data_IF_927256907495
#
_entry.id   IF_927256907495
#
_cell.length_a   1.000
_cell.length_b   1.000
_cell.length_c   1.000
_cell.angle_alpha   90.00
_cell.angle_beta   90.00
_cell.angle_gamma   90.00
#
_symmetry.space_group_name_H-M   'P 1'
#
loop_
_entity.id
_entity.type
_entity.pdbx_description
1 polymer ?
#
# COMPACT_ATOMS: atom_id res chain seq x y z
N UNK A 1 16.90 7.78 35.13
CA UNK A 1 16.06 9.12 34.72
C UNK A 1 15.30 7.92 33.88
N UNK A 2 13.61 8.16 33.32
CA UNK A 2 13.62 7.36 32.60
C UNK A 2 13.12 8.11 31.16
N UNK A 3 13.58 7.33 30.27
CA UNK A 3 13.80 7.82 28.83
C UNK A 3 12.62 7.92 28.26
N UNK A 4 12.29 9.35 27.95
CA UNK A 4 10.90 9.70 27.24
C UNK A 4 11.10 9.11 26.05
N UNK A 5 9.93 8.61 25.55
CA UNK A 5 9.90 7.50 24.27
C UNK A 5 8.20 8.57 23.31
N UNK A 6 8.30 8.27 22.23
CA UNK A 6 6.89 8.91 21.37
C UNK A 6 6.76 8.28 20.31
N UNK A 7 5.28 7.89 20.50
CA UNK A 7 4.81 7.13 19.44
C UNK A 7 4.61 7.65 17.82
N UNK A 8 5.13 6.91 17.15
CA UNK A 8 4.63 7.15 15.55
C UNK A 8 4.24 6.33 14.68
N UNK A 9 3.28 6.33 13.48
CA UNK A 9 3.13 5.46 12.82
C UNK A 9 4.16 5.39 11.64
N UNK A 10 4.10 4.49 11.08
CA UNK A 10 5.19 4.42 9.67
C UNK A 10 5.00 4.54 8.51
N UNK A 11 4.84 5.07 7.57
CA UNK A 11 4.60 5.48 6.22
C UNK A 11 5.78 5.03 5.23
N UNK A 12 6.65 4.08 5.81
CA UNK A 12 7.71 3.95 4.87
C UNK A 12 7.99 2.54 5.76
N UNK A 13 9.06 1.60 4.74
CA UNK A 13 9.63 0.02 5.55
C UNK A 13 11.15 0.63 6.23
N UNK A 14 11.10 0.42 7.38
CA UNK A 14 12.45 0.69 7.64
C UNK A 14 13.10 -0.46 8.43
N UNK A 15 14.33 -0.61 7.75
CA UNK A 15 15.11 -2.15 8.21
C UNK A 15 15.45 -1.46 9.87
N UNK A 16 16.11 -0.70 10.25
CA UNK A 16 16.29 -0.50 11.30
C UNK A 16 15.92 -0.58 12.14
N UNK A 17 14.34 -0.90 12.34
CA UNK A 17 12.76 -0.80 12.82
C UNK A 17 12.38 -2.14 12.16
N UNK A 18 13.35 -2.78 11.46
CA UNK A 18 12.25 -4.49 11.33
C UNK A 18 10.84 -4.26 11.37
N UNK A 19 10.33 -3.07 11.02
CA UNK A 19 8.93 -2.58 10.56
C UNK A 19 8.42 -2.43 9.36
N UNK A 20 7.21 -2.64 9.23
CA UNK A 20 6.54 -2.73 8.09
C UNK A 20 5.92 -0.81 7.89
N UNK A 21 5.39 -0.67 6.72
CA UNK A 21 4.44 0.77 6.53
C UNK A 21 2.86 0.41 7.39
N UNK A 22 2.78 1.69 8.18
CA UNK A 22 1.52 1.34 9.08
C UNK A 22 1.86 0.92 10.06
N UNK A 23 2.95 0.09 10.78
CA UNK A 23 3.33 -0.08 12.16
C UNK A 23 3.37 1.25 12.87
N UNK A 24 2.54 1.21 14.33
CA UNK A 24 2.76 1.94 15.31
C UNK A 24 4.29 1.53 16.11
N UNK A 25 5.24 2.04 16.12
CA UNK A 25 6.36 2.06 17.11
C UNK A 25 6.57 3.31 17.82
N UNK A 26 7.14 2.43 19.38
CA UNK A 26 7.97 3.78 20.61
C UNK A 26 9.40 3.88 20.30
N UNK A 27 9.79 5.14 19.78
CA UNK A 27 10.71 5.89 19.49
C UNK A 27 11.10 6.89 20.44
N UNK A 28 12.64 7.20 20.60
CA UNK A 28 13.21 8.43 20.73
C UNK A 28 12.86 9.47 20.52
N UNK A 29 12.35 10.38 21.41
CA UNK A 29 11.42 11.82 20.76
C UNK A 29 12.61 12.83 19.89
N UNK A 30 13.93 12.00 19.91
CA UNK A 30 14.78 12.84 19.07
C UNK A 30 14.81 12.16 17.62
N UNK A 31 15.09 11.12 17.39
CA UNK A 31 15.08 10.07 16.84
C UNK A 31 13.41 10.32 15.44
N UNK A 32 11.98 10.57 16.53
CA UNK A 32 11.29 10.82 15.37
C UNK A 32 11.08 12.20 15.01
N UNK A 33 11.60 13.30 15.93
CA UNK A 33 11.83 14.89 15.04
C UNK A 33 13.01 15.36 14.43
N UNK A 34 14.23 14.10 14.58
CA UNK A 34 15.03 14.86 13.36
C UNK A 34 15.42 14.05 12.17
N UNK A 35 14.78 12.90 12.35
CA UNK A 35 15.17 12.06 11.28
C UNK A 35 13.56 11.36 10.65
N UNK A 36 12.83 10.55 11.76
CA UNK A 36 11.29 10.54 10.84
C UNK A 36 10.63 11.30 10.46
N UNK A 37 10.34 12.65 11.12
CA UNK A 37 9.12 13.59 10.87
C UNK A 37 9.66 13.86 9.41
N UNK A 38 10.53 14.93 9.12
CA UNK A 38 11.18 15.75 8.42
C UNK A 38 11.47 14.89 6.97
N UNK A 39 11.51 13.52 6.92
CA UNK A 39 11.75 12.58 5.85
C UNK A 39 10.71 12.58 5.28
N UNK A 40 9.64 12.27 6.18
CA UNK A 40 8.26 11.83 6.19
C UNK A 40 8.33 10.51 6.23
N UNK A 41 9.10 9.82 7.10
CA UNK A 41 9.10 8.34 6.80
C UNK A 41 8.31 7.79 7.96
N UNK A 42 7.71 8.81 8.64
CA UNK A 42 6.59 8.69 10.30
C UNK A 42 5.58 9.57 10.31
N UNK A 43 4.52 9.12 10.86
CA UNK A 43 3.19 10.70 11.25
C UNK A 43 3.24 10.49 12.70
N UNK A 44 2.81 11.43 13.43
CA UNK A 44 2.76 11.09 14.51
C UNK A 44 1.30 10.46 14.97
N UNK A 45 1.62 9.48 16.04
CA UNK A 45 0.80 8.71 16.30
C UNK A 45 -0.68 9.48 16.97
N UNK A 46 -1.89 10.50 16.59
CA UNK A 46 -2.55 10.78 17.13
C UNK A 46 -3.90 9.79 16.90
N UNK A 47 -4.85 10.37 17.73
CA UNK A 47 -6.36 9.35 17.65
C UNK A 47 -7.06 9.26 16.12
N UNK A 48 -7.11 10.95 15.45
CA UNK A 48 -7.27 11.33 13.53
C UNK A 48 -6.43 10.06 13.10
N UNK A 49 -5.17 10.05 13.07
CA UNK A 49 -3.99 9.51 12.14
C UNK A 49 -4.47 8.12 12.18
N UNK A 50 -4.91 7.53 13.35
CA UNK A 50 -4.46 6.16 13.60
C UNK A 50 -6.02 5.69 12.60
N UNK A 51 -7.07 6.02 12.96
CA UNK A 51 -8.36 5.84 12.18
C UNK A 51 -8.33 6.67 10.88
N UNK A 52 -7.24 7.40 10.48
CA UNK A 52 -7.24 7.55 8.64
C UNK A 52 -6.58 6.24 8.13
N UNK A 53 -5.56 6.37 9.22
CA UNK A 53 -4.80 5.03 8.53
C UNK A 53 -5.21 3.77 8.37
N UNK A 54 -6.12 3.56 9.16
CA UNK A 54 -6.92 2.18 9.67
C UNK A 54 -7.81 2.52 8.31
N UNK A 55 -8.38 3.44 7.96
CA UNK A 55 -9.83 3.32 6.75
C UNK A 55 -8.46 3.49 5.02
N UNK A 56 -8.04 3.81 5.20
CA UNK A 56 -7.00 3.79 4.15
C UNK A 56 -6.73 2.39 3.63
N UNK A 57 -6.65 1.77 4.85
CA UNK A 57 -5.71 0.26 4.32
C UNK A 57 -7.23 -0.74 4.33
N UNK A 58 -8.49 -0.36 5.17
CA UNK A 58 -9.36 -0.90 4.22
C UNK A 58 -10.18 -1.04 3.14
N UNK A 59 -9.70 0.74 2.38
CA UNK A 59 -10.07 1.28 1.32
C UNK A 59 -8.97 0.22 0.58
N UNK A 60 -8.07 0.81 0.57
CA UNK A 60 -7.07 -0.44 -0.47
C UNK A 60 -7.37 -1.94 -0.62
N UNK A 61 -7.39 -2.64 0.38
CA UNK A 61 -7.99 -3.98 0.52
C UNK A 61 -9.06 -4.53 -0.33
N UNK A 62 -9.67 -3.37 -0.65
CA UNK A 62 -11.20 -3.37 -1.05
C UNK A 62 -11.07 -3.15 -2.50
N UNK A 63 -10.15 -1.99 -2.88
CA UNK A 63 -9.85 -1.78 -4.21
C UNK A 63 -9.16 -2.89 -4.86
N UNK A 64 -8.18 -3.59 -4.08
CA UNK A 64 -7.18 -4.80 -4.69
C UNK A 64 -8.22 -5.58 -4.95
N UNK A 65 -9.01 -6.09 -4.53
CA UNK A 65 -10.37 -7.10 -4.56
C UNK A 65 -10.83 -7.01 -5.80
N UNK A 66 -11.88 -5.98 -5.71
CA UNK A 66 -12.16 -5.43 -7.10
C UNK A 66 -11.06 -5.58 -8.37
N UNK A 67 -10.69 -5.16 -8.31
CA UNK A 67 -9.45 -5.11 -9.65
C UNK A 67 -8.85 -6.59 -10.19
N UNK A 68 -8.77 -6.91 -8.23
CA UNK A 68 -8.57 -9.15 -8.72
C UNK A 68 -9.24 -9.59 -9.96
N UNK A 69 -11.00 -9.64 -9.11
CA UNK A 69 -12.06 -9.68 -9.71
C UNK A 69 -12.24 -9.16 -11.33
N UNK A 70 -11.94 -7.96 -11.56
CA UNK A 70 -12.36 -7.51 -12.91
C UNK A 70 -11.30 -8.07 -14.05
N UNK A 71 -10.07 -8.10 -13.89
CA UNK A 71 -8.96 -8.44 -14.26
C UNK A 71 -9.10 -10.45 -14.77
N UNK A 72 -10.07 -10.73 -13.33
CA UNK A 72 -10.51 -12.18 -13.63
C UNK A 72 -11.73 -12.90 -14.90
N UNK A 73 -12.10 -11.32 -14.54
CA UNK A 73 -13.57 -11.67 -15.53
C UNK A 73 -12.84 -11.56 -17.05
N UNK A 74 -12.19 -10.36 -17.56
CA UNK A 74 -11.70 -10.01 -18.39
C UNK A 74 -10.80 -10.69 -18.84
N UNK A 75 -9.95 -11.51 -18.24
CA UNK A 75 -8.75 -13.03 -18.59
C UNK A 75 -10.05 -13.68 -19.54
N UNK A 76 -11.05 -14.26 -18.87
CA UNK A 76 -12.62 -15.42 -18.97
C UNK A 76 -13.24 -14.49 -20.42
N UNK A 77 -13.33 -13.67 -20.83
CA UNK A 77 -13.27 -12.83 -21.84
C UNK A 77 -13.24 -13.25 -22.98
N UNK A 78 -11.70 -12.63 -22.35
CA UNK A 78 -10.93 -12.79 -23.73
C UNK A 78 -10.72 -14.17 -24.09
N UNK A 79 -10.65 -15.12 -23.02
CA UNK A 79 -10.58 -16.54 -23.70
C UNK A 79 -11.42 -16.94 -24.47
N UNK A 80 -12.21 -16.54 -24.47
CA UNK A 80 -13.55 -17.04 -24.97
C UNK A 80 -13.99 -16.28 -25.86
N UNK A 81 -13.08 -15.85 -26.44
CA UNK A 81 -13.46 -15.00 -27.90
C UNK A 81 -12.51 -15.64 -28.90
N UNK A 82 -12.81 -16.13 -29.56
CA UNK A 82 -12.20 -16.68 -30.93
C UNK A 82 -12.21 -16.14 -32.11
N UNK A 83 -11.65 -14.86 -32.80
CA UNK A 83 -11.42 -14.34 -33.88
C UNK A 83 -10.85 -15.45 -34.92
N UNK A 84 -11.19 -15.41 -35.95
CA UNK A 84 -11.40 -16.13 -36.69
C UNK A 84 -10.84 -15.10 -38.49
N UNK A 85 -9.84 -14.40 -38.35
CA UNK A 85 -9.41 -13.57 -39.52
C UNK A 85 -9.09 -14.02 -40.96
N UNK A 86 -10.01 -14.01 -41.08
CA UNK A 86 -9.96 -14.15 -42.82
C UNK A 86 -9.14 -13.15 -43.65
N UNK A 87 -8.06 -13.75 -44.00
CA UNK A 87 -7.44 -13.33 -45.17
C UNK A 87 -7.10 -13.54 -46.55
N UNK A 88 -7.48 -12.72 -47.78
CA UNK A 88 -7.35 -12.90 -48.95
C UNK A 88 -6.68 -14.08 -49.20
N UNK A 89 -6.24 -14.94 -49.30
CA UNK A 89 -5.58 -15.70 -49.86
C UNK A 89 -5.89 -15.37 -51.68
N UNK A 90 -5.18 -14.64 -52.20
CA UNK A 90 -5.35 -14.75 -53.84
C UNK A 90 -4.01 -15.74 -54.22
N UNK A 91 -4.97 -16.89 -55.42
CA UNK A 91 -4.36 -17.78 -56.46
C UNK A 91 -3.64 -16.68 -57.52
N UNK A 92 -2.63 -16.56 -57.85
CA UNK A 92 -1.73 -16.64 -58.75
C UNK A 92 -0.53 -17.07 -58.98
#
# INVERSE_FOLDING_TARGET
MSKKQTEVILTSHIVSLGKSEGDMVSVAPGYARNYLLPHGLAIPSSPGNQRRIASLQVQKVEREATELQHMTELRDSLKSLKLVIKVKTGEG
#
